data_IF_032869202757
#
_entry.id   IF_032869202757
#
_cell.length_a   1.000
_cell.length_b   1.000
_cell.length_c   1.000
_cell.angle_alpha   90.00
_cell.angle_beta   90.00
_cell.angle_gamma   90.00
#
_symmetry.space_group_name_H-M   'P 1'
#
loop_
_entity.id
_entity.type
_entity.pdbx_description
1 polymer ?
#
# COMPACT_ATOMS: atom_id res chain seq x y z
N UNK A 1 15.32 -13.86 -5.03
CA UNK A 1 14.11 -14.39 -4.16
C UNK A 1 14.40 -15.95 -4.16
N UNK A 2 13.86 -16.52 -3.01
CA UNK A 2 13.22 -17.76 -2.94
C UNK A 2 12.06 -18.02 -3.66
N UNK A 3 11.77 -19.15 -3.84
CA UNK A 3 10.18 -19.43 -4.45
C UNK A 3 9.02 -19.08 -3.44
N UNK A 4 8.92 -19.16 -2.23
CA UNK A 4 8.16 -18.68 -1.34
C UNK A 4 8.70 -17.58 -0.65
N UNK A 5 9.44 -16.55 -1.46
CA UNK A 5 9.60 -14.87 -1.42
C UNK A 5 8.43 -13.64 -2.23
N UNK A 6 7.79 -13.05 -1.42
CA UNK A 6 6.57 -12.16 -1.80
C UNK A 6 7.11 -10.89 -1.38
N UNK A 7 7.01 -9.92 -2.66
CA UNK A 7 7.00 -7.74 -2.16
C UNK A 7 5.90 -7.70 -2.05
N UNK A 8 5.86 -6.96 -0.71
CA UNK A 8 4.19 -6.57 -0.50
C UNK A 8 4.63 -5.21 0.01
N UNK A 9 2.95 -4.65 -0.02
CA UNK A 9 2.86 -2.96 -0.48
C UNK A 9 2.76 -2.29 1.31
N UNK A 10 3.84 -1.53 1.42
CA UNK A 10 3.51 -0.95 2.39
C UNK A 10 2.85 0.25 3.06
N UNK A 11 2.00 0.61 2.18
CA UNK A 11 0.92 1.58 1.93
C UNK A 11 2.22 3.18 1.85
N UNK A 12 3.01 3.12 1.44
CA UNK A 12 4.09 4.69 0.52
C UNK A 12 3.68 4.59 -0.55
N UNK A 13 3.07 5.20 -1.43
CA UNK A 13 2.81 5.81 -2.80
C UNK A 13 3.19 7.11 -3.53
N UNK A 14 3.72 7.20 -4.59
CA UNK A 14 4.51 8.42 -5.15
C UNK A 14 3.67 7.84 -6.77
N UNK A 15 2.26 9.05 -6.73
CA UNK A 15 0.98 8.79 -7.51
C UNK A 15 0.69 9.95 -8.23
N UNK A 16 0.54 9.76 -10.23
CA UNK A 16 0.36 11.01 -10.63
C UNK A 16 -0.90 11.42 -10.48
N UNK A 17 -1.77 12.65 -10.75
CA UNK A 17 -2.75 13.00 -10.35
C UNK A 17 -3.97 12.23 -11.14
N UNK A 18 -4.14 11.63 -12.27
CA UNK A 18 -4.88 10.46 -12.95
C UNK A 18 -5.55 9.66 -11.90
N UNK A 19 -4.82 9.55 -10.17
CA UNK A 19 -5.43 8.14 -9.39
C UNK A 19 -7.01 8.98 -9.27
N UNK A 20 -7.29 10.46 -8.68
CA UNK A 20 -8.17 11.48 -8.64
C UNK A 20 -9.06 10.92 -9.48
N UNK A 21 -8.97 11.27 -10.81
CA UNK A 21 -9.95 10.53 -11.80
C UNK A 21 -10.78 9.15 -11.61
N UNK A 22 -9.67 8.68 -11.60
CA UNK A 22 -9.98 6.76 -11.19
C UNK A 22 -10.85 6.85 -10.07
N UNK A 23 -10.33 7.14 -9.14
CA UNK A 23 -11.39 7.57 -7.53
C UNK A 23 -12.69 8.02 -8.35
N UNK A 24 -12.75 9.16 -8.53
CA UNK A 24 -14.34 9.66 -8.76
C UNK A 24 -14.59 8.87 -10.05
N UNK A 25 -14.57 8.33 -10.52
CA UNK A 25 -15.05 7.15 -11.69
C UNK A 25 -15.63 6.50 -10.81
N UNK A 26 -14.72 5.50 -9.93
CA UNK A 26 -15.50 4.36 -8.71
C UNK A 26 -16.55 5.07 -8.10
N UNK A 27 -16.21 6.41 -7.70
CA UNK A 27 -17.29 6.80 -6.68
C UNK A 27 -18.62 7.47 -7.42
N UNK A 28 -18.48 8.13 -8.59
CA UNK A 28 -19.76 8.18 -9.49
C UNK A 28 -21.01 7.39 -9.75
N UNK A 29 -19.92 5.79 -10.14
CA UNK A 29 -20.48 5.02 -10.86
C UNK A 29 -20.83 3.72 -9.57
N UNK A 30 -20.78 4.27 -8.11
CA UNK A 30 -21.01 3.64 -6.79
C UNK A 30 -19.78 2.17 -7.01
N UNK A 31 -18.93 1.60 -7.74
CA UNK A 31 -18.27 0.93 -8.19
C UNK A 31 -17.44 0.51 -7.04
N UNK A 32 -18.00 -0.47 -6.03
CA UNK A 32 -17.07 -1.15 -4.69
C UNK A 32 -16.85 -2.39 -4.96
N UNK A 33 -15.42 -2.28 -3.58
CA UNK A 33 -14.67 -3.63 -4.05
C UNK A 33 -14.84 -3.71 -2.38
N UNK A 34 -15.70 -5.66 -1.95
CA UNK A 34 -15.56 -5.35 -0.50
C UNK A 34 -17.04 -4.38 0.64
N UNK A 35 -17.63 -3.31 -0.48
CA UNK A 35 -18.81 -2.62 0.13
C UNK A 35 -17.49 -1.31 0.54
N UNK A 36 -16.35 -0.69 -0.20
CA UNK A 36 -15.31 0.06 0.10
C UNK A 36 -14.90 0.26 -1.46
N UNK A 37 -15.13 2.20 -1.49
CA UNK A 37 -13.99 2.90 -2.50
C UNK A 37 -12.83 2.23 -2.21
N UNK A 38 -11.88 1.36 -3.07
CA UNK A 38 -10.46 1.10 -2.42
C UNK A 38 -9.71 1.57 -3.34
N UNK A 39 -8.33 1.78 -3.15
CA UNK A 39 -7.47 2.40 -3.62
C UNK A 39 -6.50 1.39 -4.36
N UNK A 40 -6.29 0.26 -4.28
CA UNK A 40 -5.67 -0.70 -4.73
C UNK A 40 -6.74 -1.02 -6.07
N UNK A 41 -8.01 -0.94 -6.24
CA UNK A 41 -8.86 -1.07 -7.71
C UNK A 41 -8.51 -0.09 -8.32
N UNK A 42 -8.11 1.06 -8.09
CA UNK A 42 -8.04 2.38 -8.43
C UNK A 42 -6.18 2.59 -8.90
N UNK A 43 -5.27 1.86 -8.15
CA UNK A 43 -3.98 1.58 -8.59
C UNK A 43 -3.88 0.44 -9.25
N UNK A 44 -4.66 -0.65 -10.01
CA UNK A 44 -3.76 -1.85 -10.85
C UNK A 44 -4.89 -0.54 -12.10
N UNK A 45 -5.56 0.04 -11.94
CA UNK A 45 -6.13 0.76 -12.84
C UNK A 45 -5.34 1.81 -13.54
N UNK A 46 -4.56 2.30 -13.06
CA UNK A 46 -3.49 3.26 -12.82
C UNK A 46 -2.19 2.30 -13.62
N UNK A 47 -2.15 2.10 -13.07
CA UNK A 47 -0.87 0.86 -13.55
C UNK A 47 -1.05 0.35 -15.14
N UNK A 48 -2.43 -0.16 -15.62
CA UNK A 48 -2.38 -0.56 -16.77
C UNK A 48 -2.58 0.55 -17.37
N UNK A 49 -2.53 1.59 -16.95
CA UNK A 49 -3.06 3.39 -17.97
C UNK A 49 -1.44 3.68 -18.27
N UNK A 50 -0.72 3.57 -17.27
CA UNK A 50 0.85 4.88 -17.30
C UNK A 50 1.82 3.68 -16.98
N UNK A 51 1.41 2.49 -16.60
CA UNK A 51 3.28 1.63 -15.78
C UNK A 51 3.42 2.33 -15.46
N UNK A 52 3.31 1.32 -13.79
CA UNK A 52 4.14 1.37 -12.29
C UNK A 52 5.51 1.19 -12.23
N UNK A 53 6.05 1.29 -11.44
CA UNK A 53 7.43 0.74 -10.63
C UNK A 53 6.97 0.50 -9.27
N UNK A 54 7.69 -0.21 -8.80
CA UNK A 54 7.70 -0.78 -7.40
C UNK A 54 9.18 -0.49 -6.99
N UNK A 55 8.93 0.48 -5.74
CA UNK A 55 10.45 0.71 -5.13
C UNK A 55 10.25 -0.60 -3.89
N UNK A 56 12.38 -0.92 -3.91
CA UNK A 56 11.92 -1.72 -2.53
C UNK A 56 12.71 -0.64 -1.45
N UNK A 57 11.96 -0.47 -0.59
CA UNK A 57 12.38 0.43 0.60
C UNK A 57 13.81 -0.38 1.10
N UNK A 58 15.07 0.42 1.28
CA UNK A 58 15.93 0.06 2.54
C UNK A 58 15.33 0.62 3.81
N UNK A 59 14.99 -0.38 4.48
CA UNK A 59 14.86 -0.01 6.30
C UNK A 59 14.22 -0.79 6.64
N UNK A 60 13.68 -1.07 7.82
CA UNK A 60 12.72 -1.87 8.46
C UNK A 60 11.60 -1.34 8.85
N UNK A 61 10.62 -2.34 7.90
CA UNK A 61 8.24 -1.82 8.37
C UNK A 61 8.54 -2.50 9.58
N UNK A 62 7.83 -1.65 10.25
CA UNK A 62 6.81 -1.73 11.54
C UNK A 62 5.61 -2.10 11.19
N UNK A 63 4.69 -2.53 11.45
CA UNK A 63 3.49 -2.77 11.08
C UNK A 63 2.81 -2.41 12.53
N UNK A 64 2.45 -1.33 12.90
CA UNK A 64 1.35 -0.91 13.75
C UNK A 64 -0.10 -0.96 14.29
N UNK A 65 -0.68 -1.51 13.32
CA UNK A 65 -1.67 -1.59 13.03
C UNK A 65 -2.21 -3.00 14.01
N UNK A 66 -1.33 -4.14 14.24
CA UNK A 66 -1.66 -5.19 14.83
C UNK A 66 -0.98 -5.33 16.52
N UNK A 67 -1.43 -5.37 17.18
CA UNK A 67 -1.43 -4.97 18.89
C UNK A 67 0.38 -5.83 18.88
N UNK A 68 0.32 -6.96 18.49
CA UNK A 68 1.91 -7.93 19.11
C UNK A 68 3.30 -6.90 18.39
N UNK A 69 2.78 -6.62 16.92
CA UNK A 69 3.65 -6.14 15.95
C UNK A 69 4.23 -5.02 16.99
N UNK A 70 3.21 -4.06 17.10
CA UNK A 70 3.19 -2.66 18.31
C UNK A 70 4.31 -2.45 19.05
N UNK A 71 3.62 -3.72 19.74
CA UNK A 71 4.90 -4.11 21.26
C UNK A 71 6.15 -4.19 20.71
N UNK A 72 5.85 -5.27 20.11
CA UNK A 72 7.52 -5.50 19.18
C UNK A 72 8.58 -4.02 18.89
N UNK A 73 7.68 -2.90 18.22
CA UNK A 73 7.96 -1.90 17.45
C UNK A 73 8.47 -1.12 18.67
N UNK A 74 7.82 -0.95 19.89
CA UNK A 74 8.53 -0.27 21.02
C UNK A 74 9.38 -0.93 21.71
N UNK A 75 9.88 -2.23 21.81
CA UNK A 75 10.86 -2.74 22.44
C UNK A 75 12.50 -2.51 21.61
N UNK A 76 12.00 -2.60 19.69
CA UNK A 76 13.12 -2.30 18.69
C UNK A 76 13.89 -0.64 18.63
N UNK A 77 12.83 0.06 18.82
CA UNK A 77 13.20 1.67 19.28
C UNK A 77 13.57 1.88 20.09
N UNK A 78 13.40 1.10 21.62
CA UNK A 78 13.98 1.36 22.90
C UNK A 78 15.79 1.05 22.57
N UNK A 79 15.36 0.09 22.36
CA UNK A 79 17.04 -1.15 22.12
C UNK A 79 18.04 -0.20 20.65
N UNK A 80 17.68 0.46 20.27
CA UNK A 80 18.69 1.09 18.90
C UNK A 80 18.88 2.66 19.78
N UNK A 81 18.85 2.50 21.36
CA UNK A 81 20.20 3.36 21.88
C UNK A 81 21.10 3.01 21.96
#
# INVERSE_FOLDING_TARGET
MSKDEFLCIFGLYALTSKIFDLLEEDIQNNTRSKGEFQLTTCLDKLRQAESMTGYIVQGKCFDIGMPDAYLQTLVDFRLKE
#
